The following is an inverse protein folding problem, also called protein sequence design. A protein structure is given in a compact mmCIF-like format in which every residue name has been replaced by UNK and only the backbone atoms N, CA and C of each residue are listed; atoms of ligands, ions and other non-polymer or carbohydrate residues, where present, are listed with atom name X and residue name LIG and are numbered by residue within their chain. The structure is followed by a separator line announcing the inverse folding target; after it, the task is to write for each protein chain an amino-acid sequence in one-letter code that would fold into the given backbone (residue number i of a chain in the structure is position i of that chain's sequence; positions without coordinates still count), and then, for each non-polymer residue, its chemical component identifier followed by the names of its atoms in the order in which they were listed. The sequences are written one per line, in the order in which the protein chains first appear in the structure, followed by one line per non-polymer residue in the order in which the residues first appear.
data_IF_612770251901
#
_entry.id   IF_612770251901
#
_cell.length_a   1.000
_cell.length_b   1.000
_cell.length_c   1.000
_cell.angle_alpha   90.00
_cell.angle_beta   90.00
_cell.angle_gamma   90.00
#
_symmetry.space_group_name_H-M   'P 1'
#
loop_
_entity.id
_entity.type
_entity.pdbx_description
1 polymer ?
#
# COMPACT_ATOMS: atom_id res chain seq x y z
N UNK A 1 -6.88 -1.27 -29.08
CA UNK A 1 -5.49 -0.45 -28.92
C UNK A 1 -4.61 -0.65 -29.41
N UNK A 2 -4.17 0.69 -30.49
CA UNK A 2 -3.16 0.42 -31.59
C UNK A 2 -2.13 0.93 -30.73
N UNK A 3 -0.74 -0.16 -30.30
CA UNK A 3 0.48 -0.01 -30.14
C UNK A 3 1.45 0.97 -31.71
N UNK A 4 1.38 2.16 -31.50
CA UNK A 4 2.43 2.78 -32.38
C UNK A 4 3.85 2.69 -31.17
N UNK A 5 4.78 2.13 -32.59
CA UNK A 5 5.99 1.25 -32.08
C UNK A 5 6.88 2.92 -32.20
N UNK A 6 6.27 4.13 -32.71
CA UNK A 6 6.91 5.11 -32.49
C UNK A 6 6.74 6.12 -30.79
N UNK A 7 5.62 5.77 -30.18
CA UNK A 7 5.43 6.20 -29.04
C UNK A 7 6.09 5.70 -27.78
N UNK A 8 6.35 4.06 -28.21
CA UNK A 8 6.74 3.62 -27.29
C UNK A 8 8.57 4.15 -27.28
N UNK A 9 9.15 4.09 -28.43
CA UNK A 9 10.55 4.49 -28.61
C UNK A 9 10.76 5.98 -28.22
N UNK A 10 9.74 7.26 -28.57
CA UNK A 10 9.39 8.13 -27.82
C UNK A 10 10.13 8.38 -26.40
N UNK A 11 9.03 7.63 -25.16
CA UNK A 11 8.90 7.14 -23.58
C UNK A 11 10.17 6.57 -23.60
N UNK A 12 10.65 5.92 -23.99
CA UNK A 12 12.00 4.90 -23.79
C UNK A 12 13.47 5.89 -23.98
N UNK A 13 12.85 6.95 -24.90
CA UNK A 13 14.15 8.22 -25.24
C UNK A 13 14.50 9.08 -24.16
N UNK A 14 12.77 9.35 -24.02
CA UNK A 14 12.52 10.13 -22.64
C UNK A 14 13.15 10.28 -21.78
N UNK A 15 13.07 9.23 -21.47
CA UNK A 15 13.78 8.05 -19.94
C UNK A 15 15.59 8.45 -20.30
N UNK A 16 15.77 7.49 -21.01
CA UNK A 16 17.46 7.42 -20.80
C UNK A 16 17.75 8.98 -21.61
N UNK A 17 16.90 10.04 -21.82
CA UNK A 17 17.68 11.48 -21.95
C UNK A 17 17.63 12.07 -20.63
N UNK A 18 16.51 11.62 -19.51
CA UNK A 18 16.53 12.36 -18.08
C UNK A 18 17.05 11.34 -17.53
N UNK A 19 17.68 10.41 -17.52
CA UNK A 19 18.38 9.37 -17.01
C UNK A 19 20.23 10.24 -16.27
N UNK A 20 20.34 10.78 -15.08
CA UNK A 20 21.48 11.34 -14.69
C UNK A 20 22.25 10.35 -13.99
N UNK A 21 23.73 10.21 -14.75
CA UNK A 21 24.70 9.76 -13.83
C UNK A 21 24.99 9.85 -12.60
N UNK A 22 24.80 9.79 -11.43
CA UNK A 22 25.73 10.47 -10.81
C UNK A 22 26.32 9.25 -9.76
N UNK A 23 27.46 9.31 -9.14
CA UNK A 23 28.07 8.11 -8.24
C UNK A 23 27.22 8.65 -6.77
N UNK A 24 26.22 8.00 -6.30
CA UNK A 24 26.17 8.15 -4.76
C UNK A 24 26.67 7.44 -3.63
N UNK A 25 27.10 7.98 -2.82
CA UNK A 25 27.75 6.76 -1.95
C UNK A 25 26.38 6.78 -0.85
N UNK A 26 26.49 5.28 -0.73
CA UNK A 26 25.42 4.35 -0.12
C UNK A 26 26.22 3.53 0.94
N UNK A 27 25.56 3.77 1.98
CA UNK A 27 26.02 2.54 3.25
C UNK A 27 25.77 0.93 2.69
N UNK A 28 26.12 0.15 3.09
CA UNK A 28 26.41 -1.39 2.58
C UNK A 28 26.62 -1.91 3.57
N UNK A 29 25.79 -3.17 3.62
CA UNK A 29 25.58 -3.80 4.71
C UNK A 29 25.59 -5.73 4.36
N UNK A 30 25.98 -6.16 4.98
CA UNK A 30 26.30 -7.52 4.22
C UNK A 30 25.21 -8.77 5.49
N UNK A 31 24.86 -9.67 4.51
CA UNK A 31 23.74 -10.55 5.03
C UNK A 31 24.58 -11.42 6.12
N UNK A 32 23.94 -11.87 6.97
CA UNK A 32 24.77 -12.41 7.96
C UNK A 32 24.08 -14.10 8.66
N UNK A 33 23.01 -13.88 8.21
CA UNK A 33 21.83 -15.36 8.23
C UNK A 33 20.57 -14.51 7.88
N UNK A 34 19.84 -15.33 7.27
CA UNK A 34 18.42 -15.55 6.59
C UNK A 34 17.70 -16.87 7.29
N UNK A 35 16.43 -16.41 7.95
CA UNK A 35 15.81 -17.40 8.95
C UNK A 35 14.26 -17.10 8.94
N UNK A 36 13.44 -17.36 7.98
CA UNK A 36 11.58 -17.54 7.99
C UNK A 36 11.73 -15.67 8.04
N UNK A 37 11.83 -15.54 6.49
CA UNK A 37 12.24 -13.86 5.88
C UNK A 37 12.58 -12.92 7.12
N UNK A 38 13.13 -13.31 8.14
CA UNK A 38 13.92 -12.53 9.19
C UNK A 38 15.75 -12.29 8.53
N UNK A 39 16.02 -11.01 8.26
CA UNK A 39 17.66 -11.13 8.04
C UNK A 39 18.46 -10.46 9.22
N UNK A 40 19.52 -10.94 9.45
CA UNK A 40 20.67 -10.20 10.15
C UNK A 40 21.42 -9.89 9.85
N UNK A 41 21.74 -8.39 9.49
CA UNK A 41 22.56 -7.49 7.87
C UNK A 41 23.58 -7.35 9.60
N UNK A 42 25.22 -7.54 8.99
CA UNK A 42 26.15 -6.67 9.80
C UNK A 42 26.54 -5.61 8.89
N UNK A 43 27.80 -4.54 9.68
CA UNK A 43 27.42 -3.45 9.07
C UNK A 43 26.35 -2.22 9.00
N UNK A 44 26.31 -1.21 8.43
CA UNK A 44 25.30 -0.44 7.99
C UNK A 44 24.85 0.69 9.36
N UNK A 45 26.03 1.53 9.28
CA UNK A 45 26.27 2.55 10.35
C UNK A 45 25.34 3.37 10.76
N UNK A 46 25.05 4.04 9.19
CA UNK A 46 23.97 4.66 8.72
C UNK A 46 22.36 4.22 9.15
N UNK A 47 22.18 3.37 9.45
CA UNK A 47 20.35 3.09 8.86
C UNK A 47 19.88 3.26 9.80
N UNK A 48 18.46 4.13 9.86
CA UNK A 48 17.47 4.71 10.51
C UNK A 48 16.77 3.54 10.51
N UNK A 49 15.90 3.47 11.39
CA UNK A 49 14.61 2.15 12.20
C UNK A 49 13.71 2.70 11.52
N UNK A 50 12.83 1.61 10.95
CA UNK A 50 12.03 1.69 9.93
C UNK A 50 12.68 2.02 8.09
N UNK A 51 13.89 2.13 8.17
CA UNK A 51 14.10 2.39 6.50
C UNK A 51 13.71 1.33 5.79
N UNK A 52 13.53 1.56 4.65
CA UNK A 52 13.34 0.77 3.77
C UNK A 52 15.11 0.12 3.26
N UNK A 53 15.18 -1.05 3.20
CA UNK A 53 16.96 -1.52 2.65
C UNK A 53 16.58 -2.22 1.35
N UNK A 54 17.10 -1.79 0.17
CA UNK A 54 17.26 -2.81 -0.89
C UNK A 54 18.11 -3.70 -1.10
N UNK A 55 17.69 -4.84 -1.56
CA UNK A 55 18.01 -6.19 -1.26
C UNK A 55 17.93 -6.50 -3.16
N UNK A 56 19.38 -7.56 -3.15
CA UNK A 56 19.88 -7.91 -4.50
C UNK A 56 18.18 -8.30 -5.28
N UNK A 57 18.36 -7.85 -6.11
CA UNK A 57 17.29 -8.54 -6.89
C UNK A 57 15.51 -7.65 -6.74
N UNK A 58 15.68 -6.31 -6.61
CA UNK A 58 14.47 -5.26 -6.43
C UNK A 58 13.77 -5.75 -5.19
N UNK A 59 14.69 -6.54 -4.37
CA UNK A 59 13.77 -6.51 -3.00
C UNK A 59 14.13 -6.05 -2.31
N UNK A 60 12.92 -5.70 -0.95
CA UNK A 60 13.16 -4.89 -0.15
C UNK A 60 13.27 -5.45 1.34
N UNK A 61 13.61 -4.96 1.98
CA UNK A 61 13.48 -5.21 3.40
C UNK A 61 13.13 -3.99 4.27
N UNK A 62 12.50 -4.40 5.77
CA UNK A 62 12.36 -3.23 6.45
C UNK A 62 13.30 -3.18 8.04
N UNK A 63 14.33 -2.61 8.35
CA UNK A 63 15.10 -1.94 8.92
C UNK A 63 13.91 -2.16 10.89
N UNK A 64 14.09 -3.29 11.56
CA UNK A 64 13.29 -3.01 12.76
C UNK A 64 14.19 -3.11 13.78
N UNK A 65 15.03 -3.80 14.20
CA UNK A 65 15.92 -3.86 15.30
C UNK A 65 17.30 -3.06 15.06
N UNK A 66 17.34 -1.79 15.72
CA UNK A 66 18.66 -1.46 15.70
C UNK A 66 19.75 -2.65 16.56
N UNK A 67 20.85 -3.25 16.47
CA UNK A 67 21.77 -3.62 17.71
C UNK A 67 22.60 -3.08 17.24
N UNK A 68 23.84 -3.36 18.58
CA UNK A 68 25.31 -3.02 18.72
C UNK A 68 26.07 -3.51 17.06
N UNK A 69 25.94 -4.50 16.95
CA UNK A 69 26.60 -4.89 15.95
C UNK A 69 26.11 -5.37 14.98
N UNK A 70 24.84 -5.53 14.83
CA UNK A 70 23.77 -6.45 14.01
C UNK A 70 22.75 -5.54 13.40
N UNK A 71 21.61 -5.49 12.19
CA UNK A 71 20.77 -5.03 11.93
C UNK A 71 19.61 -6.18 11.67
N UNK A 72 18.61 -5.72 12.42
CA UNK A 72 17.42 -6.99 12.10
C UNK A 72 16.45 -6.08 10.94
N UNK A 73 16.15 -6.75 10.18
CA UNK A 73 15.42 -6.77 9.00
C UNK A 73 14.46 -7.68 8.48
N UNK A 74 13.37 -7.42 8.10
CA UNK A 74 12.28 -8.49 7.70
C UNK A 74 12.02 -8.17 6.39
N UNK A 75 12.10 -9.02 5.18
CA UNK A 75 12.18 -8.85 4.00
C UNK A 75 10.32 -9.03 3.58
N UNK A 76 9.99 -7.90 2.37
CA UNK A 76 8.86 -7.40 2.54
C UNK A 76 8.59 -8.38 0.98
N UNK A 77 9.03 -9.65 0.69
CA UNK A 77 8.94 -10.60 -0.39
C UNK A 77 9.86 -11.86 -0.44
N UNK A 78 9.36 -12.46 -1.66
CA UNK A 78 10.49 -13.76 -1.71
C UNK A 78 11.59 -13.52 -0.91
N UNK A 79 11.94 -14.49 -0.07
CA UNK A 79 13.27 -14.30 0.55
C UNK A 79 14.45 -15.96 0.38
N UNK A 80 13.58 -16.64 -0.40
CA UNK A 80 14.03 -17.91 -0.71
C UNK A 80 15.57 -18.15 -1.87
N UNK A 81 15.60 -16.79 -2.67
CA UNK A 81 16.96 -15.96 -3.28
C UNK A 81 18.44 -15.62 -2.44
N UNK A 82 17.77 -15.07 -1.59
CA UNK A 82 18.43 -14.34 -0.32
C UNK A 82 19.39 -15.35 0.47
N UNK A 83 21.01 -15.35 0.31
CA UNK A 83 21.84 -16.03 0.72
C UNK A 83 22.90 -14.83 1.95
N UNK A 84 23.47 -16.00 2.70
CA UNK A 84 24.40 -15.21 3.62
C UNK A 84 25.63 -14.64 2.60
N UNK A 85 26.15 -13.46 3.05
CA UNK A 85 27.08 -12.71 2.20
C UNK A 85 26.58 -12.44 1.08
N UNK A 86 25.58 -11.93 0.80
CA UNK A 86 25.12 -10.67 0.04
C UNK A 86 25.26 -9.03 0.59
N UNK A 87 25.23 -8.38 -0.09
CA UNK A 87 24.94 -7.11 0.12
C UNK A 87 23.90 -6.13 0.16
N UNK A 88 23.52 -6.22 1.18
CA UNK A 88 22.33 -4.94 1.38
C UNK A 88 22.69 -3.23 1.28
N UNK A 89 21.62 -2.21 0.64
CA UNK A 89 22.01 -1.61 0.96
C UNK A 89 21.14 -0.23 1.78
N UNK A 90 21.26 0.75 1.89
CA UNK A 90 20.39 1.92 2.30
C UNK A 90 20.01 2.74 1.54
N UNK A 91 18.69 2.71 1.73
CA UNK A 91 18.49 4.06 0.69
C UNK A 91 18.05 5.11 1.14
N UNK A 92 18.31 5.67 3.04
CA UNK A 92 18.10 6.63 3.39
C UNK A 92 16.71 7.02 3.16
N UNK A 93 15.78 6.47 3.31
CA UNK A 93 14.03 6.60 3.13
C UNK A 93 13.44 5.87 3.67
N UNK A 94 12.89 5.99 4.85
CA UNK A 94 11.55 5.38 5.17
C UNK A 94 10.96 5.05 4.72
N UNK A 95 9.84 3.82 5.06
CA UNK A 95 8.76 3.19 4.60
C UNK A 95 8.11 4.51 3.66
N UNK A 96 7.54 3.99 2.49
CA UNK A 96 7.42 5.29 1.62
C UNK A 96 6.52 4.43 0.73
N UNK A 97 5.27 5.06 0.35
CA UNK A 97 4.58 4.22 -0.48
C UNK A 97 3.61 5.94 -1.33
N UNK A 98 3.55 5.15 -2.64
CA UNK A 98 2.80 6.17 -3.69
C UNK A 98 2.16 6.61 -3.43
N UNK A 99 1.13 7.78 -3.73
CA UNK A 99 -0.02 8.52 -3.34
C UNK A 99 -0.59 9.43 -4.67
N UNK A 100 -1.64 9.65 -4.46
CA UNK A 100 -1.83 10.61 -5.90
C UNK A 100 -3.32 9.61 -6.45
N UNK A 101 -4.33 10.68 -7.30
CA UNK A 101 -5.65 10.07 -7.92
C UNK A 101 -5.29 8.99 -8.95
N UNK A 102 -4.20 8.64 -9.22
CA UNK A 102 -3.88 8.06 -10.50
C UNK A 102 -3.82 5.98 -9.73
N UNK A 103 -3.77 6.33 -8.87
CA UNK A 103 -4.12 5.37 -7.80
C UNK A 103 -5.79 4.59 -7.87
N UNK A 104 -6.40 5.46 -8.34
CA UNK A 104 -8.02 4.98 -8.54
C UNK A 104 -8.47 4.31 -9.88
N UNK A 105 -9.55 2.82 -9.14
CA UNK A 105 -9.14 2.33 -10.41
C UNK A 105 -8.30 1.26 -10.50
N UNK A 106 -6.86 1.14 -10.13
CA UNK A 106 -6.39 0.40 -9.57
C UNK A 106 -6.04 -0.56 -8.48
N UNK A 107 -5.04 -1.79 -8.97
CA UNK A 107 -5.29 -2.74 -7.77
C UNK A 107 -3.77 -2.85 -7.72
N UNK A 108 -3.01 -2.64 -5.97
CA UNK A 108 -1.54 -2.41 -5.65
C UNK A 108 -1.57 -3.66 -4.98
N UNK A 109 0.01 -3.79 -4.70
CA UNK A 109 0.41 -4.51 -3.48
C UNK A 109 0.48 -3.38 -2.42
N UNK A 110 1.12 -3.99 -1.25
CA UNK A 110 1.07 -3.27 0.29
C UNK A 110 2.31 -2.44 -0.57
N UNK A 111 3.15 -2.45 -1.60
CA UNK A 111 4.23 -1.66 -1.59
C UNK A 111 3.74 -0.46 -2.86
N UNK A 112 2.84 -0.31 -3.12
CA UNK A 112 1.85 0.48 -3.84
C UNK A 112 2.42 0.43 -5.55
N UNK A 113 2.93 -0.99 -5.67
CA UNK A 113 3.00 -1.50 -7.30
C UNK A 113 2.13 -1.94 -7.96
N UNK A 114 1.89 -2.06 -9.10
CA UNK A 114 0.08 -2.05 -9.87
C UNK A 114 0.60 -3.97 -9.62
N UNK A 115 -0.17 -4.63 -10.00
CA UNK A 115 -0.52 -5.71 -9.69
C UNK A 115 -1.74 -6.12 -10.53
N UNK A 116 -2.64 -5.15 -11.25
CA UNK A 116 -3.47 -5.35 -12.17
C UNK A 116 -3.03 -5.77 -13.64
N UNK A 117 -1.94 -5.35 -14.26
CA UNK A 117 -1.75 -5.62 -15.68
C UNK A 117 -1.68 -4.70 -16.24
N UNK A 118 -2.11 -3.32 -15.77
CA UNK A 118 -2.52 -2.01 -16.28
C UNK A 118 -1.52 -1.02 -16.45
N UNK A 119 -0.20 -1.76 -16.59
CA UNK A 119 0.87 -0.50 -16.67
C UNK A 119 1.14 -0.04 -15.46
N UNK A 120 2.24 1.07 -15.56
CA UNK A 120 2.51 1.67 -14.73
C UNK A 120 1.77 2.80 -14.24
N UNK A 121 1.70 2.99 -12.68
CA UNK A 121 0.93 4.24 -11.74
C UNK A 121 1.36 5.53 -12.06
N UNK A 122 0.88 6.47 -12.60
CA UNK A 122 1.60 8.20 -12.64
C UNK A 122 0.48 7.96 -10.75
N UNK A 123 1.37 8.73 -9.86
CA UNK A 123 1.37 9.27 -8.69
C UNK A 123 1.78 10.63 -8.57
N UNK A 124 1.36 11.03 -7.30
CA UNK A 124 1.52 12.65 -7.19
C UNK A 124 2.92 12.87 -6.65
N UNK A 125 3.37 11.90 -5.97
CA UNK A 125 4.91 11.91 -5.09
C UNK A 125 4.23 10.34 -3.96
N UNK A 126 5.50 10.14 -3.09
CA UNK A 126 5.84 9.15 -2.19
C UNK A 126 5.14 9.89 -0.68
N UNK A 127 4.64 8.83 -0.08
CA UNK A 127 3.75 9.54 1.50
C UNK A 127 4.86 8.49 2.25
N UNK A 128 5.29 8.69 3.55
CA UNK A 128 5.98 7.57 4.51
C UNK A 128 4.22 6.66 5.23
N UNK A 129 4.52 5.75 5.64
CA UNK A 129 3.41 4.33 5.90
C UNK A 129 3.22 4.59 7.34
N UNK A 130 4.21 5.03 8.32
CA UNK A 130 4.27 5.59 9.53
C UNK A 130 4.20 7.02 9.68
N UNK A 131 3.26 7.77 10.09
CA UNK A 131 3.12 8.76 10.64
C UNK A 131 2.21 8.90 11.71
N UNK A 132 2.46 10.31 12.27
CA UNK A 132 1.74 10.59 13.77
C UNK A 132 -0.18 11.18 13.31
N UNK A 133 -0.94 10.22 13.85
CA UNK A 133 -2.01 10.84 13.48
C UNK A 133 -2.64 12.25 13.77
N UNK A 134 -3.33 13.38 13.88
CA UNK A 134 -4.00 14.36 13.72
C UNK A 134 -4.34 14.08 15.15
N UNK A 135 -3.81 15.60 15.88
CA UNK A 135 -3.82 15.37 17.14
C UNK A 135 -5.16 16.09 17.54
N UNK A 136 -5.45 16.01 19.11
CA UNK A 136 -7.00 16.57 19.22
C UNK A 136 -7.34 18.04 18.81
N UNK A 137 -6.45 19.05 18.84
CA UNK A 137 -6.87 20.14 18.65
C UNK A 137 -7.00 20.45 16.79
N UNK A 138 -6.50 19.45 15.97
CA UNK A 138 -6.56 19.17 14.91
C UNK A 138 -7.34 18.94 14.21
N UNK A 139 -8.71 17.92 14.96
CA UNK A 139 -10.41 17.28 14.85
C UNK A 139 -11.81 17.94 15.15
N UNK A 140 -11.98 17.65 14.29
CA UNK A 140 -13.70 18.20 14.18
C UNK A 140 -14.70 17.30 14.38
N UNK A 141 -15.91 17.56 14.96
CA UNK A 141 -16.79 16.39 15.30
C UNK A 141 -17.47 15.78 14.28
N UNK A 142 -17.33 14.66 14.20
CA UNK A 142 -17.89 14.08 12.84
C UNK A 142 -19.39 14.22 12.72
N UNK A 143 -20.06 15.42 11.12
CA UNK A 143 -21.12 15.99 11.67
C UNK A 143 -21.98 15.50 10.36
N UNK A 144 -21.30 14.72 9.43
CA UNK A 144 -21.61 14.42 7.93
C UNK A 144 -21.64 12.94 7.96
N UNK A 145 -23.08 12.52 7.16
CA UNK A 145 -23.24 11.28 7.05
C UNK A 145 -22.68 10.39 5.98
N UNK A 146 -22.20 8.88 6.62
CA UNK A 146 -21.81 8.18 5.03
C UNK A 146 -22.86 7.05 4.79
N UNK A 147 -24.03 7.13 3.51
CA UNK A 147 -25.01 6.22 3.58
C UNK A 147 -24.48 4.97 2.90
N UNK A 148 -24.69 3.54 3.92
CA UNK A 148 -24.02 2.45 3.71
C UNK A 148 -24.86 1.88 2.44
N UNK A 149 -26.55 2.12 2.64
CA UNK A 149 -27.54 2.02 1.61
C UNK A 149 -28.43 0.46 2.61
N UNK A 150 -27.92 0.24 3.66
CA UNK A 150 -28.83 -0.76 4.17
C UNK A 150 -29.34 -0.38 5.35
N UNK A 151 -30.94 -0.23 5.47
CA UNK A 151 -31.65 -0.03 5.99
C UNK A 151 -31.69 -0.05 7.84
N UNK A 152 -31.00 -1.32 7.95
CA UNK A 152 -30.74 -1.84 8.97
C UNK A 152 -29.91 -1.13 9.79
N UNK A 153 -28.53 -0.45 9.06
CA UNK A 153 -27.37 0.00 9.25
C UNK A 153 -27.64 1.58 9.35
N UNK A 154 -28.60 1.96 7.94
CA UNK A 154 -28.34 3.23 8.29
C UNK A 154 -29.48 4.06 9.15
N UNK A 155 -30.46 3.09 9.34
CA UNK A 155 -31.34 3.96 10.91
C UNK A 155 -31.00 3.86 11.89
N UNK A 156 -30.04 2.20 12.44
CA UNK A 156 -29.94 2.02 14.18
C UNK A 156 -28.53 2.28 14.18
N UNK A 157 -27.43 2.73 13.23
CA UNK A 157 -26.56 2.43 13.52
C UNK A 157 -25.53 3.81 12.14
N UNK A 158 -26.12 4.90 12.68
CA UNK A 158 -25.66 5.37 11.30
C UNK A 158 -23.99 5.61 11.55
N UNK A 159 -23.29 5.67 10.17
CA UNK A 159 -21.94 5.91 9.83
C UNK A 159 -21.63 7.89 9.63
N UNK A 160 -20.51 8.17 9.73
CA UNK A 160 -20.78 9.17 9.65
C UNK A 160 -18.78 9.72 8.97
N UNK A 161 -18.88 10.78 8.18
CA UNK A 161 -17.65 10.61 7.87
C UNK A 161 -16.41 11.03 9.08
N UNK A 162 -15.10 10.68 8.51
CA UNK A 162 -14.31 10.70 9.58
C UNK A 162 -14.54 9.81 10.73
N UNK A 163 -15.81 8.89 11.16
CA UNK A 163 -16.06 7.94 12.01
C UNK A 163 -15.16 6.72 11.54
N UNK A 164 -14.89 5.86 12.37
CA UNK A 164 -14.43 4.66 13.05
C UNK A 164 -15.66 3.38 13.54
N UNK A 165 -15.62 2.36 12.48
CA UNK A 165 -17.08 1.63 12.58
C UNK A 165 -16.54 0.21 12.40
N UNK A 166 -16.74 -0.82 13.57
CA UNK A 166 -16.00 -2.47 13.22
C UNK A 166 -17.10 -3.07 12.69
N UNK A 167 -16.82 -3.63 11.99
CA UNK A 167 -17.43 -4.34 11.46
C UNK A 167 -17.33 -6.22 11.69
N UNK A 168 -17.84 -6.75 13.19
CA UNK A 168 -17.53 -8.03 13.87
C UNK A 168 -18.21 -9.16 13.36
N UNK A 169 -18.23 -10.42 13.44
CA UNK A 169 -18.81 -11.39 13.28
C UNK A 169 -18.58 -12.58 12.45
N UNK A 170 -18.81 -13.36 12.95
CA UNK A 170 -18.13 -15.68 12.44
C UNK A 170 -18.13 -15.11 10.98
N UNK A 171 -16.98 -16.24 10.92
CA UNK A 171 -17.32 -16.81 9.22
C UNK A 171 -18.32 -16.54 8.22
N UNK A 172 -18.03 -16.17 7.34
CA UNK A 172 -19.75 -16.11 6.11
C UNK A 172 -21.02 -15.41 6.75
N UNK A 173 -21.01 -14.80 7.62
CA UNK A 173 -21.65 -13.63 7.80
C UNK A 173 -22.33 -12.47 7.23
N UNK A 174 -21.32 -12.11 6.10
CA UNK A 174 -21.92 -11.37 5.29
C UNK A 174 -20.87 -9.74 5.28
N UNK A 175 -20.20 -10.07 6.18
CA UNK A 175 -19.30 -8.85 6.57
C UNK A 175 -18.48 -8.17 5.06
N UNK A 176 -17.92 -8.72 4.34
CA UNK A 176 -17.05 -8.51 3.47
C UNK A 176 -18.47 -7.85 2.62
N UNK A 177 -19.67 -8.95 1.75
CA UNK A 177 -20.65 -7.93 1.50
C UNK A 177 -20.85 -6.37 1.76
N UNK A 178 -21.07 -6.56 2.99
CA UNK A 178 -21.69 -5.42 3.75
C UNK A 178 -20.62 -4.46 3.54
N UNK A 179 -19.57 -4.55 3.51
CA UNK A 179 -18.09 -3.71 2.84
C UNK A 179 -18.20 -3.11 1.49
N UNK A 180 -18.49 -3.79 0.74
CA UNK A 180 -18.35 -3.53 -0.95
C UNK A 180 -19.70 -3.08 -1.65
N UNK A 181 -20.53 -3.15 -0.76
CA UNK A 181 -22.04 -2.64 -1.18
C UNK A 181 -21.35 -1.07 -0.31
N UNK A 182 -21.54 -0.81 0.62
CA UNK A 182 -21.17 0.17 1.13
C UNK A 182 -20.18 1.01 0.35
N UNK A 183 -18.64 0.50 -0.46
CA UNK A 183 -18.60 1.35 -1.22
C UNK A 183 -19.01 1.06 -2.95
N UNK A 184 -19.71 0.47 -3.43
CA UNK A 184 -20.76 0.53 -4.53
C UNK A 184 -21.62 1.79 -3.89
N UNK A 185 -22.24 1.78 -3.04
CA UNK A 185 -22.98 3.15 -2.77
C UNK A 185 -22.83 4.65 -2.41
N UNK A 186 -20.93 4.54 -2.73
CA UNK A 186 -20.42 6.00 -2.49
C UNK A 186 -19.99 6.69 -3.58
N UNK A 187 -20.51 5.72 -5.35
CA UNK A 187 -20.68 5.99 -6.45
C UNK A 187 -20.37 7.44 -6.77
N UNK A 188 -21.23 7.90 -6.54
CA UNK A 188 -22.15 9.27 -6.94
C UNK A 188 -21.70 10.23 -5.27
N UNK A 189 -20.93 9.89 -4.38
CA UNK A 189 -20.92 10.93 -2.89
C UNK A 189 -19.64 11.83 -2.55
N UNK A 190 -18.88 11.19 -4.04
CA UNK A 190 -17.25 12.14 -4.11
C UNK A 190 -16.97 11.14 -3.45
N UNK A 191 -16.81 10.60 -2.22
CA UNK A 191 -16.08 9.76 -1.38
C UNK A 191 -15.49 8.71 -2.24
N UNK A 192 -13.82 8.78 -1.82
CA UNK A 192 -12.80 7.97 -2.17
C UNK A 192 -12.60 6.56 -1.70
N UNK A 193 -12.95 5.45 -2.12
CA UNK A 193 -12.82 4.67 -1.60
C UNK A 193 -11.49 3.88 -1.52
N UNK A 194 -10.96 3.43 -0.28
CA UNK A 194 -9.49 2.13 -0.51
C UNK A 194 -10.39 0.90 0.60
N UNK A 195 -10.32 -0.05 -0.76
CA UNK A 195 -10.20 -1.38 -0.11
C UNK A 195 -9.14 -2.02 0.10
N UNK A 196 -8.43 -2.47 1.47
CA UNK A 196 -7.60 -3.75 1.89
C UNK A 196 -8.10 -4.67 2.29
N UNK A 197 -6.98 -5.70 1.38
CA UNK A 197 -7.42 -7.29 1.30
C UNK A 197 -6.69 -7.79 2.25
N UNK A 198 -6.33 -8.03 3.05
CA UNK A 198 -5.30 -8.94 4.35
C UNK A 198 -5.76 -10.31 4.23
N UNK A 199 -4.53 -11.28 4.13
CA UNK A 199 -4.66 -12.18 4.05
C UNK A 199 -5.78 -13.43 3.41
N UNK A 200 -6.36 -12.89 2.15
CA UNK A 200 -7.50 -13.06 1.58
C UNK A 200 -7.11 -14.33 0.18
N UNK A 201 -7.25 -14.91 -0.31
CA UNK A 201 -7.57 -15.80 -1.35
C UNK A 201 -7.37 -14.81 -2.46
N UNK A 202 -6.44 -15.26 -3.19
CA UNK A 202 -6.21 -13.99 -4.43
C UNK A 202 -7.60 -14.43 -5.30
N UNK A 203 -7.93 -15.30 -5.45
CA UNK A 203 -9.47 -16.19 -6.18
C UNK A 203 -10.88 -15.40 -5.28
N UNK A 204 -10.67 -14.58 -4.27
CA UNK A 204 -11.73 -13.88 -3.45
C UNK A 204 -11.49 -12.04 -3.90
N UNK A 205 -10.13 -11.94 -4.06
CA UNK A 205 -9.91 -10.59 -4.29
C UNK A 205 -10.46 -10.15 -5.72
N UNK A 206 -9.93 -11.15 -6.38
CA UNK A 206 -10.35 -10.91 -8.15
C UNK A 206 -12.12 -10.97 -8.05
N UNK A 207 -12.87 -11.73 -7.30
CA UNK A 207 -14.17 -11.35 -7.86
C UNK A 207 -14.61 -10.62 -7.06
N UNK A 208 -14.07 -9.96 -5.99
CA UNK A 208 -14.26 -8.42 -5.25
C UNK A 208 -14.05 -7.28 -6.18
N UNK A 209 -13.20 -7.47 -7.00
CA UNK A 209 -12.92 -6.51 -7.91
C UNK A 209 -13.47 -6.48 -9.39
N UNK A 210 -13.95 -7.67 -9.81
CA UNK A 210 -14.40 -7.72 -10.73
C UNK A 210 -16.09 -7.29 -10.46
N UNK A 211 -16.70 -7.56 -9.31
CA UNK A 211 -17.94 -7.15 -8.47
C UNK A 211 -17.97 -5.31 -8.09
N UNK A 212 -17.05 -5.02 -8.17
CA UNK A 212 -16.59 -3.40 -7.85
C UNK A 212 -16.32 -2.63 -9.60
N UNK A 213 -16.10 -3.34 -10.13
CA UNK A 213 -16.26 -3.16 -11.90
C UNK A 213 -17.75 -3.46 -12.49
N UNK A 214 -18.17 -4.44 -12.14
CA UNK A 214 -19.90 -4.41 -12.34
C UNK A 214 -20.67 -3.33 -12.37
N UNK A 215 -20.49 -3.09 -11.48
CA UNK A 215 -20.92 -1.64 -10.34
C UNK A 215 -20.71 -0.23 -10.60
N UNK A 216 -19.60 -0.82 -11.86
CA UNK A 216 -19.44 1.17 -11.54
C UNK A 216 -18.21 1.60 -10.31
N UNK A 217 -18.04 0.87 -9.41
CA UNK A 217 -17.61 1.49 -7.97
C UNK A 217 -16.15 1.38 -8.28
N UNK A 218 -15.37 0.53 -9.18
CA UNK A 218 -13.51 0.60 -9.29
C UNK A 218 -13.16 1.85 -9.56
N UNK A 219 -13.71 2.85 -10.48
CA UNK A 219 -13.14 3.75 -10.75
C UNK A 219 -12.75 4.45 -9.51
N UNK A 220 -13.77 4.85 -8.69
CA UNK A 220 -13.14 5.44 -7.46
C UNK A 220 -12.65 4.97 -6.33
N UNK A 221 -12.26 3.58 -6.38
CA UNK A 221 -11.39 3.15 -5.86
C UNK A 221 -10.49 2.23 -5.37
N UNK A 222 -9.19 2.42 -4.59
CA UNK A 222 -8.10 1.90 -4.81
C UNK A 222 -7.74 0.36 -3.91
N UNK A 223 -7.53 -0.30 -4.72
CA UNK A 223 -7.68 -1.86 -4.03
C UNK A 223 -6.42 -2.33 -3.19
N UNK A 224 -5.92 -2.13 -2.13
CA UNK A 224 -4.53 -2.72 -1.69
C UNK A 224 -4.41 -4.27 -1.75
N UNK A 225 -3.77 -4.95 -1.36
CA UNK A 225 -3.72 -6.66 -1.67
C UNK A 225 -2.66 -7.02 -0.94
N UNK A 226 -2.74 -7.66 0.20
CA UNK A 226 -1.72 -8.44 0.83
C UNK A 226 -2.14 -10.15 0.58
N UNK A 227 -1.90 -10.95 0.07
CA UNK A 227 -2.80 -12.39 -0.35
C UNK A 227 -2.50 -13.14 0.93
N UNK A 228 -3.36 -14.52 1.18
CA UNK A 228 -2.69 -15.43 1.77
C UNK A 228 -1.26 -15.62 2.00
N UNK A 229 -0.80 -15.97 0.55
CA UNK A 229 0.53 -16.63 0.07
C UNK A 229 1.67 -15.50 0.14
N UNK A 230 1.49 -14.32 0.59
CA UNK A 230 2.63 -13.17 0.44
C UNK A 230 3.27 -13.74 1.65
N UNK A 231 4.78 -12.43 2.33
CA UNK A 231 5.06 -12.75 3.42
C UNK A 231 4.40 -11.70 4.40
N UNK A 232 4.53 -12.51 5.54
CA UNK A 232 4.05 -11.73 6.96
C UNK A 232 3.98 -10.16 6.88
N UNK A 233 4.81 -9.74 6.76
CA UNK A 233 5.36 -8.38 6.37
C UNK A 233 4.86 -7.27 5.96
N UNK A 234 4.00 -8.41 4.45
CA UNK A 234 3.69 -7.16 3.45
C UNK A 234 2.38 -7.35 4.48
N UNK A 235 1.66 -8.45 4.67
CA UNK A 235 0.44 -8.85 5.29
C UNK A 235 0.27 -7.56 6.75
N UNK A 236 1.13 -7.26 7.21
CA UNK A 236 1.01 -6.65 8.51
C UNK A 236 0.53 -4.92 8.06
N UNK A 237 1.76 -4.69 7.06
CA UNK A 237 1.94 -3.52 6.38
C UNK A 237 0.97 -2.99 5.46
N UNK A 238 -0.12 -3.54 4.75
CA UNK A 238 -1.07 -3.08 4.24
C UNK A 238 -1.71 -2.44 4.59
N UNK A 239 -2.55 -2.35 5.75
CA UNK A 239 -2.87 -1.39 6.00
C UNK A 239 -2.94 -0.33 6.63
N UNK A 240 -1.65 -0.14 6.96
CA UNK A 240 -1.17 1.28 7.07
C UNK A 240 -0.91 1.89 5.55
N UNK A 241 -0.53 1.05 4.81
CA UNK A 241 -0.17 1.77 3.40
C UNK A 241 -1.39 2.15 2.65
N UNK A 242 -2.81 1.35 2.78
CA UNK A 242 -3.75 2.16 2.24
C UNK A 242 -4.47 2.85 3.62
N UNK A 243 -4.15 3.15 4.70
CA UNK A 243 -4.02 4.65 5.22
C UNK A 243 -3.72 5.61 4.43
N UNK A 244 -2.22 5.41 4.24
CA UNK A 244 -1.26 6.50 3.78
C UNK A 244 -2.45 6.80 2.36
N UNK A 245 -2.46 5.89 1.51
CA UNK A 245 -3.69 5.85 0.12
C UNK A 245 -4.91 7.18 0.26
N UNK A 246 -5.23 6.80 1.69
CA UNK A 246 -6.21 7.22 2.30
C UNK A 246 -6.11 9.31 2.79
N UNK A 247 -5.12 8.75 3.44
CA UNK A 247 -4.81 10.18 4.52
C UNK A 247 -4.36 11.42 3.14
N UNK A 248 -3.80 11.01 1.96
CA UNK A 248 -3.40 11.86 0.69
C UNK A 248 -4.61 12.55 0.30
N UNK A 249 -5.69 11.57 0.50
CA UNK A 249 -7.06 13.04 0.35
C UNK A 249 -7.65 13.60 0.95
N UNK A 250 -7.56 13.32 2.59
CA UNK A 250 -8.10 13.58 3.76
C UNK A 250 -7.02 15.12 3.68
N UNK A 251 -6.20 15.30 4.02
CA UNK A 251 -5.11 16.10 3.73
C UNK A 251 -5.26 17.32 2.86
N UNK A 252 -6.38 16.66 2.16
CA UNK A 252 -6.69 17.92 0.50
C UNK A 252 -8.20 18.67 1.04
N UNK A 253 -8.83 17.96 1.91
CA UNK A 253 -9.91 18.76 2.21
C UNK A 253 -11.06 17.60 1.32
N UNK A 254 -11.04 16.66 0.79
CA UNK A 254 -11.52 15.03 0.34
C UNK A 254 -12.01 14.26 1.35
N UNK A 255 -12.72 13.28 1.29
CA UNK A 255 -13.74 12.71 1.78
C UNK A 255 -12.93 10.87 1.31
N UNK A 256 -11.95 10.25 2.65
CA UNK A 256 -11.98 9.11 2.25
C UNK A 256 -12.76 7.96 3.18
N UNK A 257 -12.98 6.22 2.13
CA UNK A 257 -13.59 5.58 3.06
C UNK A 257 -12.50 4.30 3.03
#
# INVERSE_FOLDING_TARGET
MQLYSTEISELIKQRIEKFDVTAEVRNEGTIASVSDGILRIHGMADVMQGEMLELPGNSFAIALNLERDSVGAVVMGPYTNLAEGMKVKTTGRILEVPVGYGLLGRVVDTLGQPIDGKGAIENDGMAPVEVIAPGVIERESVSQPVQIGYKAVDSMIPVGRGQRELIIGDRQTGKTALAIDAIINQKDSGIKCIYVAIGQKASTISNVVRKLEEHDALAHTIIVVASASEAAALQFLAPYSGCTMGEYFRDRGEDAL
#
